data_IF_201435941320
#
_entry.id   IF_201435941320
#
_cell.length_a   1.000
_cell.length_b   1.000
_cell.length_c   1.000
_cell.angle_alpha   90.00
_cell.angle_beta   90.00
_cell.angle_gamma   90.00
#
_symmetry.space_group_name_H-M   'P 1'
#
loop_
_entity.id
_entity.type
_entity.pdbx_description
1 polymer ?
#
# COMPACT_ATOMS: atom_id res chain seq x y z
N UNK A 1 17.97 1.76 27.71
CA UNK A 1 16.95 2.47 26.48
C UNK A 1 16.39 3.96 27.36
N UNK A 2 16.42 4.83 26.29
CA UNK A 2 15.99 6.19 26.42
C UNK A 2 14.96 6.26 26.52
N UNK A 3 14.17 7.21 27.17
CA UNK A 3 13.21 7.49 27.78
C UNK A 3 12.66 8.46 26.73
N UNK A 4 12.26 8.20 25.76
CA UNK A 4 11.81 9.30 24.35
C UNK A 4 10.77 10.40 25.19
N UNK A 5 11.06 11.59 25.33
CA UNK A 5 9.44 12.55 25.34
C UNK A 5 8.63 12.68 24.45
N UNK A 6 8.01 11.90 24.44
CA UNK A 6 6.87 12.33 23.47
C UNK A 6 5.68 13.32 23.38
N UNK A 7 6.43 14.80 23.37
CA UNK A 7 6.06 15.70 23.05
C UNK A 7 5.14 15.78 22.00
N UNK A 8 4.27 17.06 22.08
CA UNK A 8 3.34 17.43 20.86
C UNK A 8 3.61 17.88 19.60
N UNK A 9 4.87 18.31 19.73
CA UNK A 9 5.63 18.80 18.61
C UNK A 9 5.85 17.52 17.37
N UNK A 10 6.35 15.98 18.51
CA UNK A 10 6.94 15.00 17.60
C UNK A 10 5.19 14.58 17.25
N UNK A 11 4.30 14.65 17.23
CA UNK A 11 2.57 14.06 17.81
C UNK A 11 2.55 14.73 15.97
N UNK A 12 2.77 15.84 16.21
CA UNK A 12 2.21 17.16 15.02
C UNK A 12 2.73 16.78 13.61
N UNK A 13 4.48 16.09 13.90
CA UNK A 13 5.18 15.73 12.94
C UNK A 13 4.94 14.92 12.24
N UNK A 14 4.54 13.63 13.00
CA UNK A 14 3.79 12.74 12.35
C UNK A 14 2.15 12.83 11.99
N UNK A 15 1.50 13.73 12.38
CA UNK A 15 0.56 13.98 11.74
C UNK A 15 0.67 14.77 10.30
N UNK A 16 1.42 15.71 10.14
CA UNK A 16 1.59 16.23 9.21
C UNK A 16 2.16 15.29 7.75
N UNK A 17 2.94 14.16 7.92
CA UNK A 17 3.15 13.48 7.03
C UNK A 17 2.47 12.14 7.26
N UNK A 18 1.58 12.47 7.82
CA UNK A 18 0.17 11.43 7.81
C UNK A 18 -0.74 11.97 6.81
N UNK A 19 -1.03 13.39 7.11
CA UNK A 19 -1.70 14.13 5.99
C UNK A 19 -1.29 14.03 4.39
N UNK A 20 -0.08 14.07 4.44
CA UNK A 20 0.43 14.27 3.01
C UNK A 20 0.44 12.35 2.42
N UNK A 21 0.63 11.72 3.05
CA UNK A 21 0.37 10.46 2.92
C UNK A 21 -0.69 9.78 2.38
N UNK A 22 -1.61 10.46 3.31
CA UNK A 22 -3.22 10.14 3.03
C UNK A 22 -3.81 10.63 1.36
N UNK A 23 -3.33 11.80 1.80
CA UNK A 23 -3.55 12.77 0.23
C UNK A 23 -2.93 12.09 -0.92
N UNK A 24 -1.77 11.33 -0.73
CA UNK A 24 -1.41 10.46 -1.74
C UNK A 24 -2.54 9.12 -2.41
N UNK A 25 -2.83 8.98 -1.83
CA UNK A 25 -4.06 7.62 -1.54
C UNK A 25 -5.21 7.70 -1.87
N UNK A 26 -5.62 9.15 -1.64
CA UNK A 26 -6.65 10.20 -1.70
C UNK A 26 -6.87 10.19 -3.29
N UNK A 27 -5.71 10.99 -3.80
CA UNK A 27 -5.57 11.33 -5.27
C UNK A 27 -5.69 10.42 -5.95
N UNK A 28 -5.08 8.87 -5.81
CA UNK A 28 -5.21 8.04 -6.29
C UNK A 28 -6.59 7.55 -6.55
N UNK A 29 -7.28 7.19 -5.71
CA UNK A 29 -8.70 6.90 -5.79
C UNK A 29 -9.78 7.73 -6.28
N UNK A 30 -9.65 8.94 -5.74
CA UNK A 30 -10.36 10.23 -6.66
C UNK A 30 -10.49 10.20 -8.12
N UNK A 31 -9.18 9.67 -8.58
CA UNK A 31 -9.27 9.67 -9.95
C UNK A 31 -9.86 9.13 -10.90
N UNK A 32 -9.99 7.63 -10.37
CA UNK A 32 -10.66 6.48 -10.99
C UNK A 32 -11.88 6.75 -11.40
N UNK A 33 -12.65 7.40 -10.76
CA UNK A 33 -14.15 7.80 -11.05
C UNK A 33 -14.32 9.10 -12.62
N UNK A 34 -12.86 9.55 -13.28
CA UNK A 34 -12.46 10.55 -14.23
C UNK A 34 -12.88 9.55 -15.25
N UNK A 35 -11.97 8.51 -15.29
CA UNK A 35 -12.00 7.97 -16.77
C UNK A 35 -13.06 8.55 -17.88
N UNK A 36 -14.45 8.42 -17.85
CA UNK A 36 -15.21 8.60 -18.99
C UNK A 36 -15.29 9.90 -18.91
N UNK A 37 -15.10 10.71 -18.30
CA UNK A 37 -14.72 12.44 -19.00
C UNK A 37 -13.10 12.30 -19.27
N UNK A 38 -12.03 12.16 -19.05
CA UNK A 38 -11.27 11.92 -19.87
C UNK A 38 -10.82 11.48 -20.71
N UNK A 39 -11.43 10.05 -20.95
CA UNK A 39 -11.71 9.53 -22.46
C UNK A 39 -12.55 10.70 -23.82
N UNK A 40 -13.29 11.53 -22.62
CA UNK A 40 -13.82 12.47 -23.47
C UNK A 40 -13.41 13.68 -24.03
N UNK A 41 -12.79 13.96 -23.17
CA UNK A 41 -11.68 15.35 -23.34
C UNK A 41 -10.42 15.48 -23.83
N UNK A 42 -9.63 13.85 -23.70
CA UNK A 42 -8.01 13.98 -24.41
C UNK A 42 -8.66 12.97 -25.65
N UNK A 43 -9.97 12.64 -26.09
CA UNK A 43 -10.08 11.70 -27.27
C UNK A 43 -9.05 10.62 -26.65
N UNK A 44 -9.43 9.23 -26.11
CA UNK A 44 -8.41 8.09 -26.07
C UNK A 44 -8.87 7.40 -25.82
N UNK A 45 -8.39 5.88 -26.10
CA UNK A 45 -9.23 4.94 -25.46
C UNK A 45 -9.36 4.77 -23.70
N UNK A 46 -10.34 3.63 -23.69
CA UNK A 46 -10.42 3.60 -22.06
C UNK A 46 -9.29 2.54 -21.50
N UNK A 47 -8.32 2.34 -22.44
CA UNK A 47 -7.45 1.10 -21.98
C UNK A 47 -5.66 2.39 -21.93
N UNK A 48 -6.01 3.21 -22.83
CA UNK A 48 -4.92 4.61 -22.72
C UNK A 48 -5.19 5.01 -21.54
N UNK A 49 -6.69 5.25 -20.81
CA UNK A 49 -6.55 6.42 -20.07
C UNK A 49 -6.21 5.51 -18.52
N UNK A 50 -6.04 4.06 -18.55
CA UNK A 50 -5.74 3.71 -17.30
C UNK A 50 -4.25 4.02 -16.75
N UNK A 51 -3.58 4.69 -17.59
CA UNK A 51 -2.28 4.88 -17.82
C UNK A 51 -1.87 6.14 -16.53
N UNK A 52 -3.20 6.57 -16.20
CA UNK A 52 -3.30 7.80 -15.51
C UNK A 52 -2.99 7.08 -13.83
N UNK A 53 -3.43 6.09 -13.51
CA UNK A 53 -3.17 5.16 -12.29
C UNK A 53 -2.02 4.45 -12.77
N UNK A 54 -1.79 3.80 -13.88
CA UNK A 54 -0.47 3.19 -13.58
C UNK A 54 0.93 3.70 -13.72
N UNK A 55 0.68 5.14 -14.33
CA UNK A 55 2.32 5.60 -14.23
C UNK A 55 2.34 6.69 -13.15
N UNK A 56 1.45 6.84 -12.19
CA UNK A 56 1.55 6.94 -10.60
C UNK A 56 1.38 5.86 -9.75
N UNK A 57 0.83 4.96 -9.94
CA UNK A 57 1.51 3.47 -9.16
C UNK A 57 2.99 3.15 -9.42
N UNK A 58 3.74 2.90 -10.67
CA UNK A 58 5.05 2.92 -11.01
C UNK A 58 5.47 3.65 -10.31
N UNK A 59 5.18 4.70 -10.41
CA UNK A 59 6.44 6.03 -9.81
C UNK A 59 6.22 6.01 -8.21
N UNK A 60 5.26 5.42 -7.61
CA UNK A 60 4.87 5.62 -6.25
C UNK A 60 6.25 4.06 -5.70
N UNK A 61 5.51 3.10 -6.47
CA UNK A 61 6.33 1.77 -6.34
C UNK A 61 8.01 1.75 -5.92
N UNK A 62 8.05 2.27 -7.39
CA UNK A 62 9.78 2.74 -7.44
C UNK A 62 10.34 3.77 -6.37
N UNK A 63 9.73 4.56 -6.32
CA UNK A 63 10.02 5.88 -5.29
C UNK A 63 10.54 5.53 -3.95
N UNK A 64 9.06 4.51 -3.15
CA UNK A 64 9.05 3.59 -2.12
C UNK A 64 10.87 2.80 -2.07
N UNK A 65 10.97 2.52 -2.75
CA UNK A 65 12.42 1.64 -2.80
C UNK A 65 13.60 2.83 -2.37
N UNK A 66 13.76 3.72 -2.84
CA UNK A 66 14.87 4.83 -2.70
C UNK A 66 14.45 5.36 -1.63
N UNK A 67 13.29 5.59 -0.70
CA UNK A 67 12.69 6.28 0.10
C UNK A 67 13.82 6.12 1.46
N UNK A 68 14.49 5.16 1.87
CA UNK A 68 15.02 4.98 3.09
C UNK A 68 16.32 5.30 2.81
N UNK A 69 17.49 5.34 1.59
CA UNK A 69 18.33 5.86 1.19
C UNK A 69 18.35 7.70 1.39
N UNK A 70 17.08 8.46 0.16
CA UNK A 70 17.03 9.87 0.41
C UNK A 70 16.59 10.37 2.37
N UNK A 71 15.91 9.04 3.16
CA UNK A 71 15.88 10.03 4.44
C UNK A 71 17.61 10.08 5.12
N UNK A 72 18.32 9.08 4.90
CA UNK A 72 19.21 8.65 5.19
C UNK A 72 20.01 9.44 4.71
N UNK A 73 20.41 10.02 3.53
CA UNK A 73 21.18 11.27 2.94
C UNK A 73 21.11 12.30 3.19
N UNK A 74 19.68 12.72 2.96
CA UNK A 74 18.81 14.64 3.15
C UNK A 74 18.22 14.32 4.51
N UNK A 75 17.73 13.41 5.33
CA UNK A 75 17.05 13.63 6.64
C UNK A 75 15.66 13.70 5.99
N UNK A 76 14.62 13.33 7.22
CA UNK A 76 12.96 13.41 7.28
C UNK A 76 12.74 14.63 7.16
N UNK A 77 13.58 15.76 6.87
CA UNK A 77 12.68 17.24 6.77
C UNK A 77 12.67 17.36 5.53
N UNK A 78 14.36 17.43 5.08
CA UNK A 78 13.82 18.18 3.61
C UNK A 78 13.49 17.08 2.05
N UNK A 79 13.63 15.55 3.15
CA UNK A 79 12.48 14.60 2.14
C UNK A 79 10.85 14.78 2.13
N UNK A 80 10.44 15.36 3.22
CA UNK A 80 9.05 15.93 3.10
C UNK A 80 8.68 17.06 2.97
N UNK A 81 9.99 18.01 2.68
CA UNK A 81 9.72 19.35 1.97
C UNK A 81 9.65 19.08 -0.10
N UNK A 82 10.66 17.35 -0.24
CA UNK A 82 10.46 17.50 -1.42
C UNK A 82 9.38 16.59 -1.94
N UNK A 83 8.78 15.84 -0.99
CA UNK A 83 7.55 15.36 -1.08
C UNK A 83 6.25 16.05 -1.15
N UNK A 84 6.31 17.38 -0.13
CA UNK A 84 5.46 18.30 -1.05
C UNK A 84 5.06 19.18 -1.75
N UNK A 85 6.27 19.51 -2.31
CA UNK A 85 6.72 20.16 -3.51
C UNK A 85 6.54 19.27 -4.82
N UNK A 86 7.24 17.79 -4.99
CA UNK A 86 6.19 17.07 -5.62
C UNK A 86 4.77 17.39 -5.68
N UNK A 87 4.27 16.82 -4.97
CA UNK A 87 2.82 16.59 -4.50
C UNK A 87 1.89 18.17 -5.36
N UNK A 88 2.65 19.20 -4.62
CA UNK A 88 2.07 20.76 -5.26
C UNK A 88 2.17 20.77 -6.77
N UNK A 89 3.27 20.43 -7.73
CA UNK A 89 3.86 20.44 -8.66
C UNK A 89 3.06 19.60 -9.74
N UNK A 90 3.31 18.81 -9.30
CA UNK A 90 2.40 16.81 -9.86
C UNK A 90 1.35 17.81 -10.16
N UNK A 91 0.23 18.12 -8.63
CA UNK A 91 -1.56 18.55 -9.27
C UNK A 91 -1.10 19.78 -9.93
N UNK A 92 -0.59 20.51 -9.62
CA UNK A 92 -0.41 21.72 -10.54
C UNK A 92 -0.53 21.51 -12.15
N UNK A 93 0.24 20.64 -12.39
CA UNK A 93 0.65 19.79 -13.70
C UNK A 93 -0.48 19.54 -14.54
N UNK A 94 -1.11 18.85 -13.48
CA UNK A 94 -2.20 17.37 -13.57
C UNK A 94 -3.26 18.59 -13.70
N UNK A 95 -4.00 19.44 -12.41
CA UNK A 95 -5.14 20.26 -13.12
C UNK A 95 -4.93 21.04 -14.15
N UNK A 96 -3.94 21.99 -14.76
CA UNK A 96 -3.67 22.28 -15.99
C UNK A 96 -2.87 21.87 -17.27
N UNK A 97 -3.48 20.30 -17.12
CA UNK A 97 -3.05 19.66 -18.27
C UNK A 97 -3.48 19.78 -19.73
N UNK A 98 -2.70 20.32 -20.77
CA UNK A 98 -3.36 20.92 -22.01
C UNK A 98 -3.92 20.02 -22.66
N UNK A 99 -2.42 18.56 -22.75
CA UNK A 99 -2.49 16.97 -23.02
C UNK A 99 -2.18 15.92 -22.21
N UNK A 100 -3.00 15.06 -22.30
CA UNK A 100 -2.59 13.74 -21.77
C UNK A 100 -1.25 13.34 -20.91
N UNK A 101 -0.30 13.52 -22.29
CA UNK A 101 0.99 13.37 -21.67
C UNK A 101 1.55 13.96 -20.44
N UNK A 102 0.88 15.74 -20.49
CA UNK A 102 1.07 16.54 -19.62
C UNK A 102 0.44 15.90 -18.20
N UNK A 103 -0.75 15.16 -18.27
CA UNK A 103 -1.64 14.75 -16.55
C UNK A 103 -0.52 13.62 -16.58
N UNK A 104 -0.26 12.73 -17.16
CA UNK A 104 0.61 11.42 -17.18
C UNK A 104 1.99 12.27 -16.37
N UNK A 105 2.43 13.37 -16.80
CA UNK A 105 3.73 14.05 -15.68
C UNK A 105 3.77 14.28 -14.64
N UNK A 106 2.54 14.80 -14.25
CA UNK A 106 1.90 15.16 -13.23
C UNK A 106 1.38 14.40 -12.35
N UNK A 107 1.02 13.31 -12.56
CA UNK A 107 1.02 11.64 -11.81
C UNK A 107 1.88 11.05 -11.82
N UNK A 108 2.88 11.31 -12.67
CA UNK A 108 4.61 10.63 -12.02
C UNK A 108 5.40 11.82 -10.73
N UNK A 109 4.54 12.76 -10.72
CA UNK A 109 5.07 13.57 -9.67
C UNK A 109 4.54 13.36 -8.43
N UNK A 110 3.23 13.35 -8.41
CA UNK A 110 2.50 12.80 -7.11
C UNK A 110 2.50 11.66 -6.98
N UNK A 111 3.18 10.86 -8.13
CA UNK A 111 3.39 9.40 -7.61
C UNK A 111 4.62 9.17 -6.48
N UNK A 112 5.49 9.94 -7.03
CA UNK A 112 6.81 10.29 -6.50
C UNK A 112 6.50 10.84 -5.16
N UNK A 113 5.83 11.97 -4.91
CA UNK A 113 5.24 12.80 -3.46
C UNK A 113 5.05 11.32 -2.80
N UNK A 114 3.84 10.70 -2.79
CA UNK A 114 3.54 9.75 -2.06
C UNK A 114 3.85 8.82 -1.91
N UNK A 115 5.18 8.15 -3.03
CA UNK A 115 6.19 7.13 -2.58
C UNK A 115 7.51 7.72 -1.68
N UNK A 116 7.35 8.98 -1.28
CA UNK A 116 7.92 9.43 -0.28
C UNK A 116 7.38 9.54 0.88
N UNK A 117 6.11 9.82 1.04
CA UNK A 117 5.28 10.29 2.10
C UNK A 117 5.28 9.05 3.03
N UNK A 118 4.80 7.94 2.11
CA UNK A 118 3.85 6.59 3.11
C UNK A 118 5.20 6.40 4.01
N UNK A 119 6.51 6.10 3.48
CA UNK A 119 7.28 5.38 4.39
C UNK A 119 8.19 6.17 5.48
N UNK A 120 8.39 7.62 4.97
CA UNK A 120 8.24 9.05 5.78
C UNK A 120 7.39 9.06 7.01
N UNK A 121 6.27 8.39 7.34
CA UNK A 121 4.96 9.35 8.65
C UNK A 121 5.74 7.59 8.75
N UNK A 122 5.98 6.31 8.62
CA UNK A 122 6.37 5.03 9.47
C UNK A 122 7.70 5.52 10.10
N UNK A 123 8.28 5.72 9.52
CA UNK A 123 9.65 6.13 9.30
C UNK A 123 9.73 7.44 10.95
N UNK A 124 9.26 8.32 11.03
CA UNK A 124 8.76 8.96 11.77
C UNK A 124 8.43 8.80 13.28
N UNK A 125 7.30 7.75 13.02
CA UNK A 125 6.77 6.81 14.37
C UNK A 125 7.68 5.98 14.73
N UNK A 126 8.53 5.39 13.94
CA UNK A 126 9.52 4.43 14.64
C UNK A 126 10.74 4.98 15.21
N UNK A 127 10.90 6.25 14.76
CA UNK A 127 12.21 7.20 15.10
C UNK A 127 11.87 8.03 16.95
N UNK A 128 10.34 8.65 16.32
CA UNK A 128 10.00 9.71 17.55
C UNK A 128 8.91 8.98 18.54
N UNK A 129 8.02 8.31 18.58
CA UNK A 129 7.33 7.31 19.21
C UNK A 129 8.48 6.68 20.09
N UNK A 130 7.84 6.88 22.07
CA UNK A 130 8.29 5.64 22.14
C UNK A 130 8.00 4.17 22.29
N UNK A 131 8.65 3.58 23.13
CA UNK A 131 8.60 1.81 22.58
C UNK A 131 7.17 1.26 22.99
N UNK A 132 6.95 1.49 23.54
CA UNK A 132 5.56 0.88 25.03
C UNK A 132 4.24 1.74 23.83
N UNK A 133 4.64 2.45 23.17
CA UNK A 133 3.23 2.99 22.15
C UNK A 133 3.42 3.28 20.61
N UNK A 134 4.50 2.14 20.16
CA UNK A 134 4.50 2.40 18.58
C UNK A 134 3.78 1.62 17.98
N UNK A 135 3.21 0.41 18.33
CA UNK A 135 2.24 -0.37 17.70
C UNK A 135 0.72 1.00 17.80
N UNK A 136 0.40 1.22 18.76
CA UNK A 136 -0.77 2.18 19.00
C UNK A 136 -0.79 3.47 18.02
N UNK A 137 0.76 3.76 17.55
CA UNK A 137 1.05 4.85 16.45
C UNK A 137 0.87 4.42 15.36
N UNK A 138 1.75 3.23 15.08
CA UNK A 138 1.67 2.40 13.84
C UNK A 138 0.10 1.95 13.24
N UNK A 139 -0.64 1.74 14.45
CA UNK A 139 -2.66 1.52 13.44
C UNK A 139 -2.72 2.96 13.46
N UNK A 140 -2.46 4.61 13.93
CA UNK A 140 -2.97 4.98 13.84
C UNK A 140 -2.69 5.61 12.15
N UNK A 141 -0.99 5.69 12.13
CA UNK A 141 -0.36 5.53 10.63
C UNK A 141 -1.48 4.82 9.57
N UNK A 142 -1.58 3.69 9.70
CA UNK A 142 -2.54 2.89 9.03
C UNK A 142 -3.77 2.40 9.17
N UNK A 143 -4.42 3.34 9.73
CA UNK A 143 -5.88 3.96 9.54
C UNK A 143 -6.01 5.11 8.88
N UNK A 144 -4.94 5.87 8.86
CA UNK A 144 -5.20 7.20 7.98
C UNK A 144 -5.05 6.61 6.81
N UNK A 145 -4.05 5.74 6.00
CA UNK A 145 -3.73 5.45 4.61
C UNK A 145 -5.18 4.21 4.58
N UNK A 146 -5.46 3.73 5.34
CA UNK A 146 -6.75 2.72 4.58
C UNK A 146 -8.17 3.64 5.00
N UNK A 147 -8.22 4.47 5.53
CA UNK A 147 -9.28 5.51 5.17
C UNK A 147 -9.57 6.10 3.95
N UNK A 148 -8.42 6.81 3.74
CA UNK A 148 -8.48 7.70 2.17
C UNK A 148 -9.08 6.70 1.16
N UNK A 149 -8.85 5.51 0.89
CA UNK A 149 -9.32 4.91 -0.18
C UNK A 149 -10.89 4.75 0.17
N UNK A 150 -11.32 5.13 0.51
CA UNK A 150 -12.94 5.14 1.22
C UNK A 150 -13.46 6.22 0.70
N UNK A 151 -12.61 7.24 1.55
CA UNK A 151 -13.59 8.92 0.85
C UNK A 151 -13.11 9.25 -0.83
N UNK A 152 -12.18 8.50 -1.48
CA UNK A 152 -11.68 9.22 -2.53
C UNK A 152 -12.36 9.24 -3.62
N UNK A 153 -13.56 8.05 -3.99
CA UNK A 153 -14.36 7.81 -5.00
C UNK A 153 -15.33 8.89 -4.61
N UNK A 154 -16.13 9.22 -3.58
CA UNK A 154 -16.61 10.32 -3.31
C UNK A 154 -16.81 11.88 -3.44
N UNK A 155 -15.37 11.92 -2.59
CA UNK A 155 -15.09 12.91 -3.29
C UNK A 155 -14.78 13.09 -4.50
N UNK A 156 -14.52 12.19 -5.27
CA UNK A 156 -13.39 12.98 -7.04
C UNK A 156 -15.07 13.11 -7.49
N UNK A 157 -16.27 12.03 -7.47
CA UNK A 157 -17.20 11.99 -8.12
C UNK A 157 -18.21 13.25 -7.77
N UNK A 158 -17.97 13.69 -6.52
CA UNK A 158 -18.41 15.11 -6.57
C UNK A 158 -17.81 16.20 -7.15
N UNK A 159 -17.07 16.22 -6.98
CA UNK A 159 -16.07 17.18 -7.82
C UNK A 159 -16.36 17.05 -9.31
N UNK A 160 -16.11 15.89 -9.75
CA UNK A 160 -16.53 15.81 -11.55
C UNK A 160 -17.69 16.35 -11.17
N UNK A 161 -18.96 16.04 -11.18
CA UNK A 161 -20.33 16.27 -11.53
C UNK A 161 -20.35 17.79 -11.27
N UNK A 162 -19.57 18.55 -10.26
CA UNK A 162 -19.89 19.71 -9.68
C UNK A 162 -19.18 21.00 -10.56
N UNK A 163 -17.77 20.80 -10.65
CA UNK A 163 -16.50 21.48 -10.74
C UNK A 163 -15.69 20.84 -12.12
N UNK A 164 -16.02 19.53 -12.50
CA UNK A 164 -15.00 19.08 -13.76
C UNK A 164 -14.02 18.52 -12.47
N UNK A 165 -13.42 17.31 -13.63
CA UNK A 165 -11.55 16.59 -13.44
C UNK A 165 -10.92 17.32 -12.63
N UNK A 166 -10.81 18.45 -13.50
CA UNK A 166 -9.37 19.16 -13.01
C UNK A 166 -9.58 19.88 -11.82
N UNK A 167 -10.84 20.00 -11.20
CA UNK A 167 -11.17 20.62 -9.45
C UNK A 167 -10.27 19.59 -8.56
N UNK A 168 -10.29 18.51 -8.78
CA UNK A 168 -9.81 17.38 -7.84
C UNK A 168 -8.49 17.28 -7.60
N UNK A 169 -7.46 17.97 -8.67
CA UNK A 169 -6.12 18.69 -8.44
C UNK A 169 -5.94 19.59 -7.54
N UNK A 170 -6.70 21.20 -7.90
CA UNK A 170 -7.14 21.87 -6.99
C UNK A 170 -7.45 22.03 -5.92
N UNK A 171 -8.10 21.44 -5.29
CA UNK A 171 -8.72 21.62 -4.05
C UNK A 171 -8.40 20.38 -3.35
N UNK A 172 -7.26 19.33 -3.75
CA UNK A 172 -6.53 18.50 -3.23
C UNK A 172 -5.46 19.62 -2.31
N UNK A 173 -4.89 20.28 -3.64
CA UNK A 173 -4.07 21.30 -2.59
C UNK A 173 -3.66 22.20 -1.10
N UNK A 174 -5.20 21.42 -0.70
CA UNK A 174 -4.90 22.12 0.84
C UNK A 174 -4.18 20.79 1.50
N UNK A 175 -4.11 19.79 0.94
CA UNK A 175 -3.43 18.55 1.92
C UNK A 175 -1.90 19.04 1.94
N UNK A 176 -1.06 19.05 0.99
CA UNK A 176 0.14 19.55 1.31
C UNK A 176 -0.11 20.89 1.94
N UNK A 177 -0.71 22.05 2.20
CA UNK A 177 -0.36 23.26 2.66
C UNK A 177 -1.20 22.97 3.70
N UNK A 178 -1.65 21.70 4.26
CA UNK A 178 -1.70 21.82 5.62
C UNK A 178 -0.85 20.55 6.75
N UNK A 179 -0.08 19.91 5.71
CA UNK A 179 1.19 19.31 5.77
C UNK A 179 1.85 20.32 6.13
N UNK A 180 2.28 21.48 5.45
CA UNK A 180 3.25 22.44 5.75
C UNK A 180 3.14 23.38 6.59
N UNK A 181 1.81 23.74 6.58
CA UNK A 181 1.60 24.40 8.00
C UNK A 181 2.06 24.03 8.95
N UNK A 182 1.88 22.75 9.76
CA UNK A 182 2.24 21.96 10.87
C UNK A 182 3.40 21.50 10.40
N UNK A 183 4.21 20.93 9.57
CA UNK A 183 5.42 20.12 9.32
C UNK A 183 6.70 21.19 9.80
N UNK A 184 6.94 22.20 9.21
CA UNK A 184 7.94 22.95 9.34
C UNK A 184 7.95 23.37 10.32
N UNK A 185 7.30 23.65 11.81
CA UNK A 185 8.16 24.11 13.35
C UNK A 185 8.22 22.78 13.93
N UNK A 186 7.39 21.31 13.30
CA UNK A 186 7.47 20.26 13.87
C UNK A 186 8.36 19.13 13.51
N UNK A 187 8.59 18.79 11.91
CA UNK A 187 9.45 17.99 11.39
C UNK A 187 10.76 18.28 12.01
N UNK A 188 11.79 17.34 12.87
CA UNK A 188 12.41 17.12 13.53
C UNK A 188 13.99 17.76 11.73
N UNK A 189 14.59 19.13 12.14
CA UNK A 189 15.89 18.73 10.93
C UNK A 189 16.57 18.01 11.38
N UNK A 190 16.72 17.33 12.36
CA UNK A 190 18.16 17.05 12.79
C UNK A 190 18.06 15.22 12.87
N UNK A 191 17.89 15.03 11.23
CA UNK A 191 18.47 13.17 11.59
C UNK A 191 20.00 13.53 11.20
N UNK A 192 20.33 12.03 11.95
CA UNK A 192 21.75 12.21 11.48
C UNK A 192 21.98 12.05 9.82
N UNK A 193 22.80 12.93 8.91
CA UNK A 193 22.72 12.80 7.58
C UNK A 193 23.70 12.59 7.44
N UNK A 194 24.35 11.34 6.79
CA UNK A 194 25.98 11.22 6.35
C UNK A 194 25.49 11.35 4.42
N UNK A 195 26.28 12.28 4.64
CA UNK A 195 26.55 12.69 3.37
C UNK A 195 27.69 12.34 2.20
N UNK A 196 28.04 11.06 3.08
CA UNK A 196 29.79 10.23 2.25
C UNK A 196 28.41 8.72 2.10
N UNK A 197 27.47 8.75 1.74
CA UNK A 197 26.77 7.33 1.66
C UNK A 197 26.63 7.93 0.12
N UNK A 198 27.50 6.69 -0.94
CA UNK A 198 27.65 6.58 -2.02
C UNK A 198 25.89 5.21 -3.00
N UNK A 199 25.71 6.07 -3.03
CA UNK A 199 24.19 5.46 -3.62
C UNK A 199 24.48 4.70 -4.56
N UNK A 200 24.09 3.19 -4.78
CA UNK A 200 24.24 2.20 -5.90
C UNK A 200 23.46 2.23 -6.89
N UNK A 201 23.44 2.88 -7.31
CA UNK A 201 22.42 3.01 -9.14
C UNK A 201 22.54 1.60 -9.55
N UNK A 202 23.65 1.02 -9.81
CA UNK A 202 23.12 -0.54 -10.30
C UNK A 202 22.01 -1.15 -9.42
N UNK A 203 22.25 -1.13 -8.57
CA UNK A 203 20.94 -1.98 -7.53
C UNK A 203 19.41 -1.78 -7.66
N UNK A 204 19.69 0.21 -7.59
CA UNK A 204 18.48 0.87 -7.99
C UNK A 204 17.78 0.49 -9.63
N UNK A 205 18.45 0.85 -10.40
CA UNK A 205 17.52 0.50 -11.59
C UNK A 205 17.44 -0.98 -11.78
N UNK A 206 18.09 -2.07 -11.44
CA UNK A 206 17.53 -3.06 -11.65
C UNK A 206 16.29 -3.73 -10.78
N UNK A 207 16.18 -3.22 -9.30
CA UNK A 207 15.13 -3.47 -8.51
C UNK A 207 13.90 -2.38 -9.30
N UNK A 208 14.12 -1.16 -9.96
CA UNK A 208 12.94 -0.40 -10.09
C UNK A 208 12.56 -1.07 -11.96
N UNK A 209 13.53 -1.66 -12.76
CA UNK A 209 13.20 -2.12 -13.93
C UNK A 209 12.51 -3.38 -13.49
N UNK A 210 13.20 -3.99 -12.33
CA UNK A 210 12.19 -5.43 -12.16
C UNK A 210 10.47 -5.54 -11.66
N UNK A 211 10.86 -4.31 -11.15
CA UNK A 211 9.02 -4.02 -10.16
C UNK A 211 8.20 -3.27 -11.77
N UNK A 212 8.54 -2.56 -12.48
CA UNK A 212 7.91 -1.52 -13.42
C UNK A 212 7.81 -2.91 -14.31
N UNK A 213 8.67 -3.84 -15.04
CA UNK A 213 8.27 -5.07 -15.94
C UNK A 213 7.38 -6.03 -14.93
N UNK A 214 7.76 -6.39 -13.84
CA UNK A 214 6.76 -7.17 -13.20
C UNK A 214 5.12 -6.69 -12.99
N UNK A 215 4.97 -5.20 -13.12
CA UNK A 215 3.98 -4.60 -12.57
C UNK A 215 2.86 -4.45 -14.16
N UNK A 216 3.62 -4.43 -15.09
CA UNK A 216 3.65 -4.34 -16.56
C UNK A 216 2.96 -5.63 -17.13
N UNK A 217 3.54 -6.98 -16.98
CA UNK A 217 3.37 -7.71 -17.37
C UNK A 217 2.44 -8.86 -16.23
N UNK A 218 1.86 -7.76 -15.10
CA UNK A 218 0.91 -8.18 -14.26
C UNK A 218 -0.76 -7.98 -14.60
N UNK A 219 -0.25 -6.41 -15.22
CA UNK A 219 -1.33 -5.80 -16.38
C UNK A 219 -1.58 -6.65 -17.56
N UNK A 220 -1.18 -6.71 -18.15
CA UNK A 220 -1.45 -7.72 -19.18
C UNK A 220 -1.90 -9.14 -19.35
N UNK A 221 -1.82 -9.90 -17.95
CA UNK A 221 -2.41 -11.00 -18.03
C UNK A 221 -4.12 -10.10 -17.50
N UNK A 222 -4.61 -9.30 -17.68
CA UNK A 222 -5.79 -8.80 -17.35
C UNK A 222 -6.43 -8.84 -18.76
N UNK A 223 -5.68 -8.32 -19.34
CA UNK A 223 -5.71 -8.51 -20.92
C UNK A 223 -5.89 -10.04 -22.17
N UNK A 224 -5.63 -11.52 -21.04
CA UNK A 224 -5.61 -12.29 -21.43
C UNK A 224 -4.04 -12.81 -22.01
N UNK A 225 -3.15 -12.12 -22.32
CA UNK A 225 -2.20 -12.67 -23.03
C UNK A 225 -0.98 -12.09 -21.89
N UNK A 226 0.20 -13.26 -22.17
CA UNK A 226 1.19 -13.32 -20.84
C UNK A 226 2.49 -13.15 -22.07
N UNK A 227 2.80 -11.48 -21.55
CA UNK A 227 4.05 -11.38 -22.06
C UNK A 227 4.70 -12.32 -21.57
N UNK A 228 5.93 -13.19 -21.96
CA UNK A 228 6.79 -13.95 -21.10
C UNK A 228 8.20 -13.36 -21.64
N UNK A 229 8.34 -12.30 -22.68
CA UNK A 229 9.62 -11.56 -22.68
C UNK A 229 9.49 -10.73 -21.40
N UNK A 230 8.67 -9.95 -21.12
CA UNK A 230 8.87 -9.35 -19.90
C UNK A 230 8.56 -9.82 -18.85
N UNK A 231 8.02 -11.36 -18.83
CA UNK A 231 8.41 -12.08 -16.94
C UNK A 231 9.85 -12.35 -17.31
N UNK A 232 10.66 -12.98 -18.30
CA UNK A 232 11.61 -13.33 -18.23
C UNK A 232 12.49 -12.68 -17.74
N UNK A 233 12.19 -11.20 -18.43
CA UNK A 233 13.06 -9.84 -17.80
C UNK A 233 12.79 -9.20 -16.78
N UNK A 234 11.72 -9.80 -15.87
CA UNK A 234 11.62 -9.70 -14.15
C UNK A 234 12.46 -10.80 -13.74
N UNK A 235 12.20 -11.18 -13.97
CA UNK A 235 12.86 -12.68 -13.28
C UNK A 235 14.59 -12.49 -13.37
N UNK A 236 15.23 -12.19 -14.13
CA UNK A 236 16.63 -12.45 -14.50
C UNK A 236 16.95 -10.39 -13.87
N UNK A 237 15.93 -9.42 -13.89
CA UNK A 237 16.41 -8.38 -13.52
C UNK A 237 16.32 -8.93 -11.43
N UNK A 238 15.59 -9.22 -11.45
CA UNK A 238 15.46 -9.31 -9.58
C UNK A 238 16.74 -10.35 -9.40
N UNK A 239 16.95 -11.48 -10.13
CA UNK A 239 18.12 -12.58 -9.81
C UNK A 239 19.56 -11.35 -9.63
N UNK A 240 19.63 -10.84 -10.68
CA UNK A 240 20.79 -9.66 -11.18
C UNK A 240 20.82 -8.71 -10.06
N UNK A 241 19.67 -7.87 -9.58
CA UNK A 241 19.41 -7.05 -8.82
C UNK A 241 20.28 -8.03 -7.28
N UNK A 242 19.50 -9.24 -7.06
CA UNK A 242 19.70 -9.51 -5.61
C UNK A 242 21.71 -10.45 -5.17
N UNK A 243 21.77 -10.46 -6.59
CA UNK A 243 23.17 -11.08 -6.95
C UNK A 243 24.37 -9.44 -6.91
N UNK A 244 23.79 -8.40 -7.08
CA UNK A 244 24.61 -6.98 -7.51
C UNK A 244 24.68 -6.58 -5.71
N UNK A 245 22.85 -6.41 -5.24
CA UNK A 245 23.00 -5.88 -4.16
C UNK A 245 23.37 -6.53 -2.58
N UNK A 246 23.47 -8.20 -2.89
CA UNK A 246 24.43 -8.73 -1.90
C UNK A 246 25.83 -8.55 -1.63
N UNK A 247 26.58 -8.09 -2.99
CA UNK A 247 28.03 -7.45 -2.74
C UNK A 247 28.53 -6.46 -3.67
N UNK A 248 27.44 -5.55 -3.21
CA UNK A 248 27.87 -3.89 -3.42
C UNK A 248 27.85 -3.58 -1.39
N UNK A 249 29.59 -2.65 -1.85
CA UNK A 249 29.47 -1.67 -0.81
C UNK A 249 28.67 -0.91 -0.60
N UNK A 250 27.92 -0.14 -1.13
CA UNK A 250 26.97 1.15 -1.72
C UNK A 250 25.69 0.80 -0.66
N UNK A 251 25.20 1.98 -0.80
CA UNK A 251 24.16 1.97 0.14
C UNK A 251 22.81 2.12 -1.09
N UNK A 252 21.78 1.37 -0.63
CA UNK A 252 20.64 1.50 -1.30
C UNK A 252 19.44 0.58 -0.55
N UNK A 253 19.16 -0.23 -0.29
CA UNK A 253 18.39 -1.16 0.35
C UNK A 253 19.02 -1.88 0.72
N UNK A 254 18.92 -3.08 2.06
CA UNK A 254 20.07 -3.39 3.33
C UNK A 254 19.06 -4.56 2.79
N UNK A 255 19.03 -5.84 2.03
CA UNK A 255 18.68 -6.78 1.59
C UNK A 255 18.65 -7.95 2.58
N UNK A 256 20.22 -8.06 3.57
CA UNK A 256 20.13 -8.70 4.25
C UNK A 256 19.41 -8.85 5.77
N UNK A 257 18.33 -7.98 5.44
CA UNK A 257 17.43 -8.21 6.29
C UNK A 257 16.59 -9.24 5.99
N UNK A 258 16.49 -10.36 4.91
CA UNK A 258 15.90 -11.21 5.15
C UNK A 258 16.50 -12.60 5.47
N UNK A 259 17.46 -12.16 5.49
CA UNK A 259 18.65 -13.41 6.77
C UNK A 259 17.48 -13.12 7.90
N UNK A 260 17.13 -12.04 8.51
CA UNK A 260 16.51 -11.93 10.04
C UNK A 260 15.19 -12.71 10.08
N UNK A 261 15.06 -13.67 10.29
CA UNK A 261 13.81 -14.80 10.49
C UNK A 261 12.47 -14.27 10.66
N UNK A 262 13.04 -13.07 11.79
CA UNK A 262 11.35 -12.52 12.53
C UNK A 262 11.53 -11.70 11.18
N UNK A 263 11.78 -10.78 10.68
CA UNK A 263 11.84 -9.75 9.34
C UNK A 263 10.87 -10.39 8.12
N UNK A 264 11.42 -11.51 7.90
CA UNK A 264 11.34 -12.84 6.67
C UNK A 264 9.92 -13.12 6.90
N UNK A 265 9.76 -13.64 8.08
CA UNK A 265 8.29 -14.71 8.30
C UNK A 265 7.50 -13.30 8.59
N UNK A 266 7.23 -12.26 8.94
CA UNK A 266 6.71 -11.50 8.88
C UNK A 266 6.36 -10.29 8.24
N UNK A 267 6.98 -10.44 7.41
CA UNK A 267 7.26 -9.62 6.17
C UNK A 267 6.33 -10.19 4.55
N UNK A 268 6.24 -11.74 4.56
CA UNK A 268 5.60 -12.27 3.95
C UNK A 268 4.02 -12.64 4.17
N UNK A 269 3.54 -12.71 5.04
CA UNK A 269 2.31 -12.81 5.47
C UNK A 269 1.73 -11.02 5.22
N UNK A 270 2.76 -10.55 5.50
CA UNK A 270 2.03 -8.47 5.14
C UNK A 270 1.75 -8.27 3.72
N UNK A 271 2.56 -8.97 3.24
CA UNK A 271 2.30 -8.23 1.00
C UNK A 271 1.46 -9.74 1.51
N UNK A 272 1.45 -10.83 1.88
CA UNK A 272 -0.33 -11.66 1.12
C UNK A 272 -0.97 -11.41 1.54
N UNK A 273 -1.49 -10.47 2.58
CA UNK A 273 -2.82 -9.75 3.14
C UNK A 273 -2.99 -8.72 1.90
N UNK A 274 -2.16 -7.60 1.37
CA UNK A 274 -2.32 -6.96 0.55
C UNK A 274 -2.72 -7.52 -0.73
N UNK A 275 -2.48 -8.65 -1.05
CA UNK A 275 -2.77 -9.83 -2.35
C UNK A 275 -4.07 -9.87 -2.14
N UNK A 276 -4.44 -10.53 -0.56
CA UNK A 276 -6.06 -11.19 -0.79
C UNK A 276 -6.81 -9.65 -1.06
N UNK A 277 -6.62 -8.19 -0.08
CA UNK A 277 -7.30 -7.32 0.24
C UNK A 277 -7.76 -6.62 -1.35
N UNK A 278 -6.66 -6.57 -2.29
CA UNK A 278 -6.76 -5.64 -3.77
C UNK A 278 -8.03 -6.99 -4.29
N UNK A 279 -7.03 -8.30 -4.46
CA UNK A 279 -7.72 -9.33 -5.26
C UNK A 279 -9.01 -9.45 -4.90
N UNK A 280 -9.78 -9.31 -3.29
CA UNK A 280 -11.17 -9.15 -3.25
C UNK A 280 -11.92 -8.34 -3.83
N UNK A 281 -11.05 -6.89 -3.54
CA UNK A 281 -11.72 -5.34 -3.76
C UNK A 281 -12.21 -5.61 -5.07
N UNK A 282 -11.74 -6.30 -6.00
CA UNK A 282 -12.06 -6.58 -7.21
C UNK A 282 -13.27 -7.59 -7.87
N UNK A 283 -12.64 -8.78 -7.30
CA UNK A 283 -14.22 -9.81 -7.15
C UNK A 283 -15.52 -9.67 -6.66
N UNK A 284 -15.02 -9.23 -5.34
CA UNK A 284 -16.77 -8.95 -4.97
C UNK A 284 -17.66 -7.86 -5.48
N UNK A 285 -16.86 -6.79 -6.08
CA UNK A 285 -18.13 -5.39 -6.89
C UNK A 285 -18.16 -6.14 -8.14
N UNK A 286 -17.61 -7.12 -8.71
CA UNK A 286 -17.83 -7.79 -9.80
C UNK A 286 -19.12 -8.65 -9.81
N UNK A 287 -19.02 -9.79 -8.83
CA UNK A 287 -19.60 -10.68 -8.42
C UNK A 287 -21.14 -10.33 -8.14
N UNK A 288 -21.15 -9.40 -7.57
CA UNK A 288 -22.56 -8.39 -7.20
C UNK A 288 -23.25 -8.16 -8.27
N UNK A 289 -22.40 -7.43 -9.23
CA UNK A 289 -22.84 -7.02 -10.51
C UNK A 289 -23.39 -7.81 -11.77
N UNK A 290 -23.04 -9.21 -11.60
CA UNK A 290 -22.91 -9.74 -12.52
C UNK A 290 -23.69 -11.14 -11.91
N UNK A 291 -23.35 -11.40 -11.25
CA UNK A 291 -24.42 -12.98 -10.74
C UNK A 291 -25.45 -12.27 -9.72
N UNK A 292 -25.37 -11.27 -9.18
CA UNK A 292 -26.33 -10.94 -7.82
C UNK A 292 -27.20 -9.79 -8.52
N UNK A 293 -26.57 -9.15 -9.97
CA UNK A 293 -27.67 -7.99 -10.45
C UNK A 293 -27.67 -6.99 -9.19
N UNK A 294 -26.92 -6.54 -9.00
CA UNK A 294 -26.87 -5.47 -8.00
C UNK A 294 -26.54 -4.44 -8.44
N UNK A 295 -27.14 -3.08 -8.35
CA UNK A 295 -26.59 -1.72 -8.60
C UNK A 295 -25.39 -1.88 -8.65
N UNK A 296 -24.65 -0.90 -9.59
CA UNK A 296 -23.05 -0.63 -9.15
C UNK A 296 -22.83 0.19 -7.87
N UNK A 297 -23.43 1.03 -7.55
CA UNK A 297 -23.81 1.57 -5.96
C UNK A 297 -23.51 0.40 -5.08
N UNK A 298 -24.63 -0.11 -5.23
CA UNK A 298 -24.82 -1.36 -3.65
C UNK A 298 -23.43 -2.04 -3.61
N UNK A 299 -23.05 -2.50 -4.93
CA UNK A 299 -21.48 -3.29 -5.23
C UNK A 299 -20.31 -2.94 -4.17
N UNK A 300 -20.27 -1.52 -4.86
CA UNK A 300 -19.30 -1.15 -4.36
C UNK A 300 -19.46 -0.57 -2.68
N UNK A 301 -20.68 -0.63 -2.39
CA UNK A 301 -21.39 -0.21 -1.02
C UNK A 301 -20.82 -0.81 -0.19
N UNK A 302 -20.94 -2.40 -1.03
CA UNK A 302 -20.99 -3.86 0.52
C UNK A 302 -19.16 -3.93 0.51
N UNK A 303 -18.20 -3.20 -0.27
CA UNK A 303 -16.68 -3.32 0.88
C UNK A 303 -16.47 -2.03 2.24
N UNK A 304 -17.74 -1.15 1.76
CA UNK A 304 -17.32 0.11 2.93
C UNK A 304 -17.40 -0.03 4.56
N UNK A 305 -18.70 -0.59 4.53
CA UNK A 305 -18.69 -1.31 6.33
C UNK A 305 -17.52 -2.14 6.51
N UNK A 306 -16.62 -2.98 6.04
CA UNK A 306 -15.78 -3.61 6.64
C UNK A 306 -14.20 -3.08 5.89
N UNK A 307 -14.16 -2.02 5.30
CA UNK A 307 -12.79 -1.32 4.91
C UNK A 307 -13.22 -0.07 6.53
N UNK A 308 -14.05 0.49 6.78
CA UNK A 308 -14.18 1.68 7.54
C UNK A 308 -14.08 1.22 9.03
N UNK A 309 -14.48 0.03 9.29
CA UNK A 309 -14.19 -1.12 10.83
C UNK A 309 -13.11 -1.76 10.71
N UNK A 310 -12.79 -2.04 9.87
CA UNK A 310 -10.92 -2.29 9.79
C UNK A 310 -10.26 -1.17 10.19
N UNK A 311 -10.10 -0.17 9.16
CA UNK A 311 -9.59 0.78 9.24
C UNK A 311 -9.29 1.51 10.94
N UNK A 312 -10.69 1.93 11.55
CA UNK A 312 -10.87 1.87 12.60
C UNK A 312 -10.58 1.20 14.19
N UNK A 313 -10.58 0.18 13.36
CA UNK A 313 -9.79 -0.93 14.95
C UNK A 313 -8.57 -1.06 14.50
N UNK A 314 -7.47 -0.44 13.68
CA UNK A 314 -6.14 -0.32 13.49
C UNK A 314 -5.39 0.28 14.72
N UNK A 315 -5.98 1.39 15.50
CA UNK A 315 -5.32 1.84 16.41
C UNK A 315 -5.55 0.95 17.52
N UNK A 316 -6.50 0.09 18.08
CA UNK A 316 -6.79 -0.81 19.00
C UNK A 316 -6.11 -2.24 18.95
N UNK A 317 -5.95 -2.44 17.81
CA UNK A 317 -4.86 -3.29 17.56
C UNK A 317 -3.72 -3.09 17.83
N UNK A 318 -3.39 -1.97 17.72
CA UNK A 318 -1.65 -0.96 17.90
C UNK A 318 -1.83 -1.47 19.27
N UNK A 319 -2.76 -0.87 20.07
CA UNK A 319 -2.50 -0.48 21.53
C UNK A 319 -2.66 -2.30 22.03
N UNK A 320 -3.19 -2.73 21.29
CA UNK A 320 -3.48 -4.43 21.92
C UNK A 320 -1.58 -5.07 21.60
N UNK A 321 -1.28 -4.82 20.81
CA UNK A 321 0.08 -5.11 20.54
C UNK A 321 1.31 -4.26 21.50
N UNK A 322 1.01 -3.41 21.87
CA UNK A 322 1.79 -2.69 22.87
C UNK A 322 1.67 -3.09 24.49
N UNK A 323 0.43 -3.97 24.80
CA UNK A 323 0.11 -4.52 25.95
C UNK A 323 0.50 -6.31 25.47
N UNK A 324 0.17 -6.85 24.95
CA UNK A 324 -0.21 -8.14 24.86
C UNK A 324 1.10 -8.79 23.93
N UNK A 325 1.31 -7.70 23.66
CA UNK A 325 2.66 -8.67 22.04
C UNK A 325 1.85 -9.01 20.96
N UNK A 326 3.02 -9.51 20.12
CA UNK A 326 2.40 -9.88 18.07
C UNK A 326 1.70 -10.84 18.57
N UNK A 327 2.26 -12.38 19.32
CA UNK A 327 1.87 -13.27 18.74
C UNK A 327 0.68 -13.63 18.96
N UNK A 328 -0.50 -13.74 19.99
CA UNK A 328 -1.62 -13.77 20.50
C UNK A 328 -2.70 -12.96 18.91
N UNK A 329 -1.89 -11.65 18.82
CA UNK A 329 -3.25 -10.87 17.65
C UNK A 329 -3.10 -11.51 16.41
N UNK A 330 -1.31 -12.02 15.96
CA UNK A 330 -1.29 -12.24 14.68
C UNK A 330 -2.15 -14.07 14.37
N UNK A 331 -2.21 -14.63 15.48
CA UNK A 331 -2.85 -15.71 15.47
C UNK A 331 -4.34 -15.41 15.49
N UNK A 332 -5.08 -14.91 16.11
CA UNK A 332 -6.62 -14.24 16.44
C UNK A 332 -6.75 -13.84 14.50
N UNK A 333 -6.28 -12.88 14.35
CA UNK A 333 -6.29 -12.47 12.86
C UNK A 333 -6.37 -13.07 12.02
N UNK A 334 -5.67 -14.01 11.81
CA UNK A 334 -5.36 -14.94 10.43
C UNK A 334 -5.99 -15.70 10.60
N UNK A 335 -6.65 -16.03 12.28
CA UNK A 335 -7.96 -17.33 12.49
C UNK A 335 -9.42 -16.56 11.95
N UNK A 336 -9.44 -15.37 12.19
CA UNK A 336 -11.09 -14.39 11.67
C UNK A 336 -10.33 -14.46 10.36
N UNK A 337 -9.56 -14.07 9.33
CA UNK A 337 -9.03 -13.78 8.28
C UNK A 337 -9.35 -15.18 7.97
N UNK A 338 -9.21 -16.61 7.97
CA UNK A 338 -9.29 -17.57 7.47
C UNK A 338 -10.81 -18.21 7.55
N UNK A 339 -11.52 -18.29 8.74
CA UNK A 339 -12.67 -18.23 8.72
C UNK A 339 -13.62 -17.39 7.50
N UNK A 340 -13.58 -16.45 7.78
CA UNK A 340 -14.00 -15.19 6.67
C UNK A 340 -13.68 -16.17 5.09
N UNK A 341 -12.31 -16.44 4.97
CA UNK A 341 -12.26 -16.47 3.58
C UNK A 341 -13.13 -18.13 3.43
N UNK A 342 -12.97 -18.90 4.65
CA UNK A 342 -13.55 -20.61 4.24
C UNK A 342 -15.22 -20.13 3.97
N UNK A 343 -15.85 -19.02 5.10
CA UNK A 343 -17.50 -19.02 5.09
C UNK A 343 -17.48 -19.05 3.29
N UNK A 344 -16.84 -17.98 3.02
CA UNK A 344 -17.28 -17.08 1.61
C UNK A 344 -16.52 -18.41 0.66
N UNK A 345 -16.21 -19.40 0.81
CA UNK A 345 -15.82 -20.25 -0.23
C UNK A 345 -16.50 -21.21 -0.51
N UNK A 346 -17.19 -21.51 0.62
CA UNK A 346 -18.03 -22.73 0.62
C UNK A 346 -19.46 -22.29 0.81
N UNK A 347 -20.11 -21.10 0.64
CA UNK A 347 -21.36 -20.58 -0.12
C UNK A 347 -20.75 -19.42 -1.28
N UNK A 348 -20.12 -19.77 -2.05
CA UNK A 348 -19.61 -18.56 -2.90
C UNK A 348 -20.73 -18.47 -4.13
N UNK A 349 -20.97 -19.57 -4.55
CA UNK A 349 -22.72 -19.85 -5.26
C UNK A 349 -24.16 -19.19 -5.29
N UNK A 350 -23.94 -19.11 -3.90
CA UNK A 350 -25.03 -18.60 -3.40
C UNK A 350 -25.36 -17.69 -1.96
N UNK A 351 -23.72 -16.55 -2.54
CA UNK A 351 -23.57 -15.50 -1.84
C UNK A 351 -24.60 -14.38 -1.80
N UNK A 352 -25.45 -14.18 -0.71
CA UNK A 352 -26.34 -12.39 -0.95
C UNK A 352 -25.17 -10.97 -0.81
N UNK A 353 -26.31 -10.28 -0.62
CA UNK A 353 -25.31 -9.34 -0.33
C UNK A 353 -24.85 -8.88 1.11
N UNK A 354 -25.71 -9.10 1.78
CA UNK A 354 -25.90 -9.24 3.29
C UNK A 354 -24.55 -9.93 4.06
N UNK A 355 -24.51 -11.71 3.22
CA UNK A 355 -23.13 -12.19 3.65
C UNK A 355 -22.16 -11.81 3.18
N UNK A 356 -22.08 -10.93 1.75
CA UNK A 356 -21.02 -10.97 1.39
C UNK A 356 -20.31 -9.57 2.68
N UNK A 357 -21.12 -8.52 2.82
CA UNK A 357 -20.86 -7.64 4.12
C UNK A 357 -20.60 -7.73 5.08
N UNK A 358 -21.22 -8.80 5.63
CA UNK A 358 -20.65 -9.90 6.93
C UNK A 358 -19.48 -10.19 6.95
N UNK A 359 -19.22 -11.18 5.82
CA UNK A 359 -18.04 -12.14 5.93
C UNK A 359 -16.86 -11.14 5.54
N UNK A 360 -16.71 -10.28 4.49
CA UNK A 360 -15.89 -9.28 4.21
C UNK A 360 -15.64 -8.18 5.01
N UNK A 361 -16.07 -7.86 5.98
CA UNK A 361 -16.02 -7.15 7.54
C UNK A 361 -15.18 -8.13 8.38
N UNK A 362 -15.27 -9.29 8.54
CA UNK A 362 -15.03 -10.51 9.37
C UNK A 362 -13.48 -10.41 8.79
N UNK A 363 -13.75 -10.52 7.26
CA UNK A 363 -12.10 -10.50 6.77
C UNK A 363 -11.13 -9.48 7.34
N UNK A 364 -11.78 -8.28 6.80
CA UNK A 364 -11.17 -6.85 7.01
C UNK A 364 -10.67 -6.46 8.06
N UNK A 365 -11.34 -6.98 9.54
CA UNK A 365 -10.87 -6.99 10.57
C UNK A 365 -9.58 -8.63 10.85
N UNK A 366 -9.92 -9.48 10.32
CA UNK A 366 -8.82 -10.52 10.68
C UNK A 366 -7.36 -9.78 10.32
N UNK A 367 -7.88 -9.34 8.70
CA UNK A 367 -6.74 -9.18 7.96
C UNK A 367 -5.91 -7.59 8.99
N UNK A 368 -6.69 -6.79 8.90
CA UNK A 368 -5.96 -5.56 9.48
C UNK A 368 -4.99 -5.33 11.14
N UNK A 369 -5.73 -6.64 11.88
CA UNK A 369 -4.84 -6.98 13.23
C UNK A 369 -3.46 -7.76 12.99
N UNK A 370 -3.84 -8.42 12.39
CA UNK A 370 -2.70 -9.25 11.85
C UNK A 370 -1.60 -8.52 10.72
N UNK A 371 -2.09 -7.63 9.50
CA UNK A 371 -1.47 -7.00 9.12
C UNK A 371 -0.68 -5.87 10.35
N UNK A 372 -1.23 -5.16 10.33
CA UNK A 372 -0.48 -3.96 11.40
C UNK A 372 -0.09 -4.56 12.74
N UNK A 373 -0.02 -5.56 13.33
CA UNK A 373 0.60 -6.21 14.00
C UNK A 373 1.96 -6.54 13.49
N UNK A 374 2.14 -7.54 12.60
CA UNK A 374 2.50 -8.03 11.62
C UNK A 374 3.58 -7.02 11.24
N UNK A 375 3.25 -6.20 10.54
CA UNK A 375 4.16 -4.95 9.80
C UNK A 375 4.90 -4.00 11.18
N UNK A 376 4.23 -3.86 12.28
CA UNK A 376 4.93 -3.00 13.34
C UNK A 376 6.16 -4.22 14.00
N UNK A 377 6.25 -5.82 14.46
CA UNK A 377 6.78 -6.46 14.59
C UNK A 377 7.78 -6.77 13.80
N UNK A 378 7.65 -6.87 12.39
CA UNK A 378 8.74 -6.93 11.41
C UNK A 378 9.89 -5.71 11.63
N UNK A 379 9.27 -4.37 11.69
CA UNK A 379 10.28 -3.44 12.21
C UNK A 379 10.68 -3.35 13.09
N UNK A 380 10.09 -3.73 14.15
CA UNK A 380 10.27 -3.48 16.05
C UNK A 380 11.97 -4.28 16.16
N UNK A 381 11.78 -5.67 15.60
CA UNK A 381 12.91 -6.67 15.48
C UNK A 381 14.12 -6.60 14.96
N UNK A 382 14.05 -5.50 13.95
CA UNK A 382 14.98 -4.75 13.30
C UNK A 382 15.94 -3.72 14.15
N UNK A 383 17.21 -3.41 13.54
CA UNK A 383 18.23 -2.15 14.16
C UNK A 383 17.59 -0.75 13.84
N UNK A 384 17.75 -0.13 15.07
CA UNK A 384 17.06 1.51 14.04
C UNK A 384 17.79 1.72 13.32
N UNK A 385 18.99 1.59 12.68
CA UNK A 385 19.28 2.27 12.07
C UNK A 385 19.34 1.41 10.70
N UNK A 386 18.65 0.15 10.45
CA UNK A 386 17.51 -0.57 9.37
C UNK A 386 16.50 -0.54 9.27
N UNK A 387 15.90 -0.12 10.27
CA UNK A 387 14.38 0.02 10.15
C UNK A 387 14.05 0.51 9.41
N UNK A 388 14.43 1.90 8.19
CA UNK A 388 14.16 2.62 7.38
C UNK A 388 13.96 2.00 5.69
N UNK A 389 14.99 0.81 6.10
CA UNK A 389 15.18 -0.29 4.76
C UNK A 389 13.89 -1.27 4.67
N UNK A 390 14.10 -1.74 5.99
CA UNK A 390 12.83 -2.55 6.26
C UNK A 390 11.28 -1.87 6.17
N UNK A 391 11.10 -0.79 6.33
CA UNK A 391 9.66 -0.05 5.94
C UNK A 391 9.61 0.00 4.59
N UNK A 392 11.08 0.67 3.87
CA UNK A 392 10.87 0.53 2.01
C UNK A 392 11.07 -0.52 1.95
N UNK A 393 11.13 -1.60 1.95
CA UNK A 393 11.25 -3.13 1.63
C UNK A 393 9.26 -3.70 1.35
N UNK A 394 8.92 -3.47 2.98
CA UNK A 394 7.85 -3.73 3.01
C UNK A 394 6.68 -2.71 2.42
N UNK A 395 6.95 -1.46 2.50
CA UNK A 395 6.14 -0.58 1.26
C UNK A 395 6.08 -1.51 -0.30
N UNK A 396 7.18 -1.43 -0.29
CA UNK A 396 7.35 -1.63 -2.24
C UNK A 396 6.48 -2.91 -2.08
N UNK A 397 6.74 -4.26 -1.18
CA UNK A 397 6.34 -5.32 -1.61
C UNK A 397 4.78 -5.53 -1.34
N UNK A 398 4.58 -4.51 -0.83
CA UNK A 398 2.72 -4.39 -0.50
C UNK A 398 2.35 -3.92 -2.08
N UNK A 399 2.67 -2.81 -2.64
CA UNK A 399 2.12 -2.33 -3.80
C UNK A 399 2.34 -3.17 -4.86
N UNK A 400 3.42 -4.43 -4.87
CA UNK A 400 4.10 -5.09 -5.70
C UNK A 400 3.03 -6.03 -5.52
N UNK A 401 3.06 -6.94 -4.73
CA UNK A 401 1.70 -7.89 -4.28
C UNK A 401 0.37 -7.31 -4.11
N UNK A 402 -0.13 -6.12 -4.43
CA UNK A 402 -1.37 -5.82 -4.52
C UNK A 402 -1.84 -5.85 -5.88
N UNK A 403 -0.91 -5.39 -6.87
CA UNK A 403 -0.89 -5.22 -8.25
C UNK A 403 -1.39 -6.84 -8.86
N UNK A 404 -0.13 -7.38 -8.32
CA UNK A 404 -0.54 -9.40 -7.99
C UNK A 404 -1.42 -9.75 -7.90
N UNK A 405 -1.98 -9.18 -6.88
CA UNK A 405 -3.78 -9.67 -6.29
C UNK A 405 -4.91 -9.22 -7.25
N UNK A 406 -4.60 -8.33 -7.91
CA UNK A 406 -6.23 -7.60 -8.40
C UNK A 406 -5.72 -8.67 -9.81
N UNK A 407 -4.32 -8.61 -10.68
CA UNK A 407 -4.22 -9.58 -11.57
C UNK A 407 -4.88 -11.04 -11.40
N UNK A 408 -4.45 -11.50 -10.57
CA UNK A 408 -4.15 -12.99 -10.12
C UNK A 408 -6.25 -13.01 -10.16
N UNK A 409 -6.65 -12.29 -9.08
CA UNK A 409 -8.36 -12.55 -9.03
C UNK A 409 -9.09 -12.00 -10.22
N UNK A 410 -8.54 -11.37 -11.12
CA UNK A 410 -9.47 -11.63 -12.64
C UNK A 410 -8.91 -12.50 -13.63
N UNK A 411 -7.83 -13.14 -13.63
CA UNK A 411 -7.28 -14.19 -14.13
C UNK A 411 -8.87 -15.60 -13.96
N UNK A 412 -9.02 -15.54 -12.46
CA UNK A 412 -9.99 -16.48 -11.61
C UNK A 412 -11.50 -15.73 -12.03
N UNK A 413 -11.50 -14.42 -12.05
CA UNK A 413 -12.93 -14.20 -12.28
C UNK A 413 -13.44 -14.38 -14.03
N UNK A 414 -12.43 -14.35 -14.67
CA UNK A 414 -12.53 -14.27 -16.34
C UNK A 414 -12.75 -16.04 -16.44
N UNK A 415 -12.77 -16.79 -15.52
CA UNK A 415 -12.59 -18.63 -16.13
C UNK A 415 -14.38 -18.75 -16.68
N UNK A 416 -13.69 -19.99 -17.36
CA UNK A 416 -14.74 -20.65 -18.23
C UNK A 416 -16.10 -21.23 -17.81
N UNK A 417 -15.99 -21.57 -16.18
CA UNK A 417 -16.45 -22.16 -15.25
C UNK A 417 -17.38 -20.92 -14.94
N UNK A 418 -17.52 -19.98 -15.40
CA UNK A 418 -18.08 -18.60 -14.97
C UNK A 418 -17.98 -17.67 -13.60
N UNK A 419 -18.27 -16.71 -13.24
CA UNK A 419 -17.34 -15.70 -12.38
C UNK A 419 -17.42 -16.04 -10.90
N UNK A 420 -18.95 -16.86 -10.89
CA UNK A 420 -19.08 -17.51 -9.22
C UNK A 420 -17.68 -19.18 -9.22
N UNK A 421 -17.62 -19.50 -9.75
CA UNK A 421 -16.85 -20.75 -10.01
C UNK A 421 -15.36 -19.96 -9.81
N UNK A 422 -14.93 -19.22 -10.60
CA UNK A 422 -13.83 -17.94 -10.29
C UNK A 422 -13.80 -17.57 -9.25
N UNK A 423 -14.58 -16.92 -8.85
CA UNK A 423 -14.24 -16.45 -6.72
C UNK A 423 -14.30 -17.63 -6.33
N UNK A 424 -14.88 -18.33 -6.34
CA UNK A 424 -14.84 -19.43 -5.44
C UNK A 424 -13.24 -20.22 -5.11
N UNK A 425 -12.69 -20.13 -6.39
CA UNK A 425 -11.57 -20.87 -6.63
C UNK A 425 -10.19 -19.73 -6.13
N UNK A 426 -10.40 -18.60 -6.16
CA UNK A 426 -10.02 -17.84 -5.53
C UNK A 426 -9.70 -17.72 -4.21
N UNK A 427 -11.03 -17.04 -3.47
CA UNK A 427 -11.32 -17.69 -2.50
C UNK A 427 -10.61 -19.16 -1.33
N UNK A 428 -10.73 -20.18 -1.98
CA UNK A 428 -10.27 -21.46 -1.92
C UNK A 428 -8.31 -21.41 -2.20
N UNK A 429 -7.66 -20.28 -2.95
CA UNK A 429 -6.50 -20.08 -2.85
C UNK A 429 -6.08 -19.05 -1.54
N UNK A 430 -6.65 -18.20 -1.67
CA UNK A 430 -6.45 -17.46 -0.43
C UNK A 430 -6.62 -17.74 0.75
N UNK A 431 -7.93 -18.96 1.45
CA UNK A 431 -7.85 -19.98 2.67
C UNK A 431 -6.48 -20.54 2.43
N UNK A 432 -6.13 -21.30 1.60
CA UNK A 432 -4.31 -21.99 1.41
C UNK A 432 -3.34 -21.07 1.96
N UNK A 433 -3.46 -20.13 1.37
CA UNK A 433 -2.41 -19.04 1.94
C UNK A 433 -2.96 -18.61 3.08
N UNK A 434 -3.55 -18.45 4.02
CA UNK A 434 -3.94 -18.68 5.31
C UNK A 434 -3.66 -19.22 6.30
N UNK A 435 -3.32 -20.66 5.46
CA UNK A 435 -3.10 -21.72 6.39
C UNK A 435 -1.49 -21.82 6.29
N UNK A 436 -1.05 -21.54 5.20
CA UNK A 436 0.64 -21.06 5.23
C UNK A 436 0.78 -20.05 6.30
N UNK A 437 0.32 -18.86 5.91
CA UNK A 437 0.85 -17.80 6.82
C UNK A 437 0.47 -18.54 8.74
N UNK A 438 -0.32 -19.00 8.73
CA UNK A 438 -0.45 -20.18 9.91
C UNK A 438 0.99 -20.51 10.52
N UNK A 439 1.12 -21.34 9.45
CA UNK A 439 2.67 -22.15 9.83
C UNK A 439 3.73 -21.17 9.71
N UNK A 440 3.89 -19.76 9.49
CA UNK A 440 4.70 -19.03 9.49
C UNK A 440 4.90 -18.16 10.63
N UNK A 441 3.77 -18.04 11.40
CA UNK A 441 3.48 -17.42 12.60
C UNK A 441 3.78 -18.84 14.22
N UNK A 442 3.66 -19.44 13.48
CA UNK A 442 4.14 -20.79 14.78
C UNK A 442 5.26 -21.19 14.49
N UNK A 443 6.25 -20.90 13.50
CA UNK A 443 7.44 -20.82 13.23
C UNK A 443 7.97 -19.36 13.60
N UNK A 444 7.93 -18.74 14.02
CA UNK A 444 8.07 -17.47 14.31
C UNK A 444 8.04 -17.23 15.95
N UNK A 445 6.82 -17.39 16.40
CA UNK A 445 6.38 -18.26 17.82
C UNK A 445 7.47 -18.52 18.77
N UNK A 446 8.41 -19.62 17.70
CA UNK A 446 9.07 -20.58 18.37
C UNK A 446 10.13 -20.26 18.21
N UNK A 447 10.37 -19.51 17.70
CA UNK A 447 12.25 -18.82 17.56
C UNK A 447 11.65 -17.72 18.59
N UNK A 448 10.89 -17.09 18.70
CA UNK A 448 10.80 -15.75 19.88
C UNK A 448 10.67 -16.74 21.67
N UNK A 449 10.76 -17.58 21.62
CA UNK A 449 11.29 -18.40 22.46
C UNK A 449 12.03 -18.61 23.15
N UNK A 450 13.26 -18.58 21.84
CA UNK A 450 14.54 -19.52 22.25
C UNK A 450 15.49 -18.01 22.55
#
# INVERSE_FOLDING_TARGET
MENREFVLKNKLAIVAAAILAAGGVMVETALNVTFPALTKVFNISLNDVQWVTTAYLLAVTVTMTISSYLTKRFGNKNVWIGANAGFILGSILAGFAPSFSFLLLGRVLEGVSAGLAMPLMFNLILTLVPFDKIGTWMGIGSMVIGLAPSIGPTYGGALVESLGWRSIFFTLLVIPALSILIGIATIPAHTEKNENLSFDFTSFFLLAFALIAGILTVNQLESGSVNYVLLVLTIIALFLFVKVSLNSKKTFLNIHLFKVPSFTLLWIPVILYMFANLGLGLLIPNYLQSVVHSSSLLAGFSLLPGTFIGALLTPLFGSLYDRIGSTKLLFAGNILFALALLAMSLWAKNLTFMMIVLTYTLFTIGRTMSFSTGMTAALVDVSPEEQSDGNAIIQAGQMFMAAAGTTVAALFGSSSAGLASGMQGFMWLLFVISLLIFVMFAVQAKKAQK
#
